data_IF_456584136954
#
_entry.id   IF_456584136954
#
_cell.length_a   1.000
_cell.length_b   1.000
_cell.length_c   1.000
_cell.angle_alpha   90.00
_cell.angle_beta   90.00
_cell.angle_gamma   90.00
#
_symmetry.space_group_name_H-M   'P 1'
#
loop_
_entity.id
_entity.type
_entity.pdbx_description
1 polymer ?
#
# COMPACT_ATOMS: atom_id res chain seq x y z
N UNK A 1 -9.30 -11.39 25.53
CA UNK A 1 -10.27 -10.53 24.73
C UNK A 1 -9.43 -10.73 22.98
N UNK A 2 -10.12 -10.51 21.75
CA UNK A 2 -9.29 -10.43 20.82
C UNK A 2 -8.84 -8.79 20.41
N UNK A 3 -7.78 -8.67 19.83
CA UNK A 3 -7.02 -7.35 19.26
C UNK A 3 -7.06 -7.47 17.98
N UNK A 4 -6.19 -6.46 17.69
CA UNK A 4 -6.33 -5.56 16.06
C UNK A 4 -4.81 -5.83 15.45
N UNK A 5 -4.32 -6.88 15.20
CA UNK A 5 -2.89 -6.78 14.61
C UNK A 5 -2.78 -5.80 13.04
N UNK A 6 -1.84 -4.77 13.38
CA UNK A 6 -1.59 -3.44 12.40
C UNK A 6 -0.21 -3.90 11.77
N UNK A 7 -0.10 -4.57 10.33
CA UNK A 7 1.09 -4.71 9.44
C UNK A 7 1.54 -3.62 8.66
N UNK A 8 2.47 -2.84 9.27
CA UNK A 8 2.63 -1.58 7.81
C UNK A 8 3.72 -1.96 7.17
N UNK A 9 4.29 -1.95 6.33
CA UNK A 9 5.33 -2.50 5.25
C UNK A 9 5.56 -0.96 4.37
N UNK A 10 6.73 -0.42 4.66
CA UNK A 10 6.91 0.84 3.98
C UNK A 10 7.89 0.86 2.80
N UNK A 11 7.33 1.07 1.41
CA UNK A 11 8.23 1.32 0.68
C UNK A 11 9.79 2.07 -0.19
N UNK A 12 10.51 1.72 0.78
CA UNK A 12 11.92 2.48 0.63
C UNK A 12 12.84 1.71 -0.41
N UNK A 13 13.25 2.53 -1.36
CA UNK A 13 14.49 2.37 -1.98
C UNK A 13 15.35 3.48 -1.50
N UNK A 14 17.19 3.94 -1.81
CA UNK A 14 17.70 4.94 -1.97
C UNK A 14 16.55 6.20 -3.12
N UNK A 15 15.58 6.62 -2.48
CA UNK A 15 15.75 8.05 -3.32
C UNK A 15 16.37 9.05 -2.13
N UNK A 16 17.89 9.57 -2.42
CA UNK A 16 18.06 10.81 -2.18
C UNK A 16 16.74 11.52 -1.96
N UNK A 17 15.68 11.69 -2.02
CA UNK A 17 14.38 12.95 -1.72
C UNK A 17 13.63 12.47 -0.47
N UNK A 18 13.97 11.13 0.21
CA UNK A 18 12.84 10.42 1.10
C UNK A 18 13.68 11.75 2.58
N UNK A 19 13.14 13.13 2.35
CA UNK A 19 13.76 13.94 3.79
C UNK A 19 12.17 13.96 5.01
N UNK A 20 11.27 13.08 4.49
CA UNK A 20 10.16 13.27 5.06
C UNK A 20 9.61 11.92 5.84
N UNK A 21 8.61 11.99 6.69
CA UNK A 21 7.99 10.50 6.72
C UNK A 21 6.48 9.72 5.52
N UNK A 22 6.80 8.69 5.57
CA UNK A 22 5.72 7.91 4.50
C UNK A 22 4.57 8.13 4.55
N UNK A 23 3.43 8.08 4.76
CA UNK A 23 2.19 7.29 5.26
C UNK A 23 1.88 6.84 5.68
N UNK A 24 3.04 5.43 5.52
CA UNK A 24 3.06 4.07 6.07
C UNK A 24 3.48 4.85 7.45
N UNK A 25 4.54 5.18 6.95
CA UNK A 25 5.21 5.35 8.68
C UNK A 25 3.95 6.50 9.55
N UNK A 26 3.63 7.90 9.05
CA UNK A 26 2.63 8.36 9.72
C UNK A 26 1.34 7.72 10.50
N UNK A 27 1.17 6.19 9.95
CA UNK A 27 0.14 5.31 10.32
C UNK A 27 0.48 4.39 11.42
N UNK A 28 2.18 4.13 11.49
CA UNK A 28 2.26 3.16 11.78
C UNK A 28 2.55 3.91 13.37
N UNK A 29 2.96 5.17 13.40
CA UNK A 29 3.12 6.09 14.44
C UNK A 29 1.70 6.63 15.35
N UNK A 30 1.08 6.98 14.21
CA UNK A 30 -0.41 7.12 14.29
C UNK A 30 -1.58 6.17 14.99
N UNK A 31 -1.19 5.10 14.91
CA UNK A 31 -2.16 3.99 16.00
C UNK A 31 -2.50 3.73 16.98
N UNK A 32 -3.46 4.19 17.84
CA UNK A 32 -3.30 4.02 19.34
C UNK A 32 -3.29 2.80 19.76
N UNK A 33 -2.33 2.53 21.05
CA UNK A 33 -2.50 1.34 21.98
C UNK A 33 -4.07 0.28 21.98
N UNK A 34 -5.20 1.24 21.86
CA UNK A 34 -6.03 0.96 22.26
C UNK A 34 -7.19 1.28 21.40
N UNK A 35 -8.45 0.99 21.06
CA UNK A 35 -9.82 1.65 20.87
C UNK A 35 -10.74 2.01 21.82
N UNK A 36 -11.71 2.71 21.79
CA UNK A 36 -12.44 3.59 23.03
C UNK A 36 -13.05 1.84 23.87
N UNK A 37 -13.01 0.99 23.51
CA UNK A 37 -13.33 -0.28 23.62
C UNK A 37 -12.58 -1.09 24.71
N UNK A 38 -11.15 -0.40 24.68
CA UNK A 38 -10.08 -1.25 25.68
C UNK A 38 -9.37 -2.69 24.22
N UNK A 39 -9.94 -2.31 22.74
CA UNK A 39 -9.27 -3.42 22.45
C UNK A 39 -7.64 -2.83 21.98
N UNK A 40 -6.69 -4.18 22.17
CA UNK A 40 -5.71 -3.57 21.66
C UNK A 40 -5.42 -3.63 20.55
N UNK A 41 -4.40 -2.75 19.75
CA UNK A 41 -3.90 -2.79 18.34
C UNK A 41 -2.45 -2.36 18.49
N UNK A 42 -2.00 -3.93 17.87
CA UNK A 42 -0.59 -3.85 17.86
C UNK A 42 0.27 -4.05 16.54
N UNK A 43 1.03 -2.96 16.52
CA UNK A 43 1.43 -2.29 15.27
C UNK A 43 2.73 -3.05 14.80
N UNK A 44 3.52 -3.84 13.98
CA UNK A 44 4.15 -3.65 13.04
C UNK A 44 5.25 -3.20 12.29
N UNK A 45 5.99 -2.81 12.31
CA UNK A 45 6.44 -2.11 11.13
C UNK A 45 7.96 -2.54 10.46
N UNK A 46 7.60 -2.46 8.90
CA UNK A 46 8.22 -3.26 8.19
C UNK A 46 9.08 -2.25 7.26
N UNK A 47 10.82 -1.82 7.39
CA UNK A 47 11.43 -1.12 6.97
C UNK A 47 11.62 -1.35 5.56
N UNK A 48 11.38 -0.97 4.51
CA UNK A 48 11.28 -1.22 3.28
C UNK A 48 13.03 -1.59 2.58
N UNK A 49 12.87 -2.46 1.08
CA UNK A 49 13.72 -3.03 0.55
C UNK A 49 15.47 -2.48 0.52
N UNK A 50 16.33 -2.34 0.73
CA UNK A 50 17.63 -0.82 0.59
C UNK A 50 17.70 -0.12 1.34
N UNK A 51 17.63 -0.06 2.82
CA UNK A 51 17.68 0.81 3.89
C UNK A 51 18.94 0.39 4.72
N UNK A 52 19.58 -0.69 4.70
CA UNK A 52 20.50 -0.84 5.49
C UNK A 52 21.84 -0.25 4.75
N UNK A 53 22.51 0.40 5.90
CA UNK A 53 24.49 0.82 5.21
C UNK A 53 24.86 0.17 4.05
N UNK A 54 25.35 0.84 3.19
CA UNK A 54 26.29 -0.25 2.18
C UNK A 54 25.30 -1.23 0.99
N UNK A 55 23.94 -1.16 1.33
CA UNK A 55 23.30 -2.25 0.22
C UNK A 55 23.08 -1.62 -1.15
N UNK A 56 24.17 -1.00 -2.17
CA UNK A 56 23.67 -0.98 -3.27
C UNK A 56 23.02 -2.92 -3.89
N UNK A 57 22.44 -2.68 -4.08
CA UNK A 57 21.74 -4.05 -4.50
C UNK A 57 21.62 -4.20 -6.14
N UNK A 58 22.17 -5.44 -6.75
CA UNK A 58 22.04 -6.27 -7.83
C UNK A 58 20.97 -6.36 -8.10
N UNK A 59 20.24 -6.98 -8.56
CA UNK A 59 18.61 -7.48 -9.51
C UNK A 59 18.47 -9.00 -8.23
N UNK A 60 19.46 -9.40 -7.68
CA UNK A 60 19.43 -10.72 -7.36
C UNK A 60 18.59 -11.13 -5.74
N UNK A 61 19.78 -9.89 -4.95
CA UNK A 61 19.67 -8.92 -3.23
C UNK A 61 18.20 -8.54 -3.10
N UNK A 62 17.24 -8.22 -4.68
CA UNK A 62 15.71 -7.40 -4.32
C UNK A 62 14.63 -8.78 -4.20
N UNK A 63 15.00 -9.76 -4.98
CA UNK A 63 13.49 -10.37 -4.90
C UNK A 63 13.95 -11.26 -3.48
N UNK A 64 15.29 -11.72 -2.94
CA UNK A 64 15.36 -12.01 -1.55
C UNK A 64 15.00 -10.92 -0.39
N UNK A 65 14.97 -9.97 -0.36
CA UNK A 65 14.59 -8.87 0.26
C UNK A 65 13.45 -8.54 0.32
N UNK A 66 12.54 -8.75 -0.40
CA UNK A 66 11.00 -8.78 -0.92
C UNK A 66 10.72 -10.03 0.09
N UNK A 67 10.97 -11.53 -0.61
CA UNK A 67 10.68 -12.51 0.19
C UNK A 67 11.03 -12.23 1.62
N UNK A 68 11.78 -11.51 2.53
CA UNK A 68 12.12 -11.76 3.02
C UNK A 68 11.43 -10.59 4.40
N UNK A 69 10.86 -9.81 3.91
CA UNK A 69 10.06 -8.75 4.37
C UNK A 69 8.74 -9.42 4.40
N UNK A 70 8.09 -10.34 3.50
CA UNK A 70 6.86 -10.99 3.77
C UNK A 70 6.73 -11.91 4.38
N UNK A 71 8.14 -12.70 4.75
CA UNK A 71 8.05 -14.15 5.86
C UNK A 71 8.30 -13.30 7.24
N UNK A 72 9.10 -12.31 7.19
CA UNK A 72 8.69 -11.18 8.15
C UNK A 72 7.68 -10.59 8.97
N UNK A 73 6.76 -10.54 7.94
CA UNK A 73 5.64 -9.53 8.27
C UNK A 73 4.68 -10.61 8.94
N UNK A 74 4.34 -11.58 7.44
CA UNK A 74 4.29 -13.36 8.33
C UNK A 74 3.89 -13.99 9.71
N UNK A 75 4.92 -14.00 9.91
CA UNK A 75 5.78 -14.70 11.27
C UNK A 75 5.32 -13.23 12.26
N UNK A 76 5.61 -12.10 12.61
CA UNK A 76 4.81 -11.61 13.28
C UNK A 76 3.05 -11.50 13.73
N UNK A 77 2.38 -12.02 12.15
CA UNK A 77 0.97 -12.32 12.64
C UNK A 77 1.05 -13.87 13.08
N UNK A 78 1.94 -14.76 12.92
CA UNK A 78 1.38 -16.27 13.23
C UNK A 78 1.91 -15.98 14.83
N UNK A 79 3.10 -15.19 15.03
CA UNK A 79 3.60 -14.85 16.12
C UNK A 79 2.77 -14.27 17.73
N UNK A 80 1.36 -13.00 17.16
CA UNK A 80 0.60 -12.46 18.10
C UNK A 80 -0.88 -12.83 17.52
N UNK A 81 -0.93 -13.82 16.76
CA UNK A 81 -2.47 -13.59 16.09
C UNK A 81 -3.03 -14.97 17.43
N UNK A 82 -4.35 -14.66 17.69
CA UNK A 82 -4.97 -15.76 18.76
C UNK A 82 -6.70 -15.30 17.86
N UNK A 83 -7.02 -16.65 18.24
CA UNK A 83 -8.61 -16.71 16.99
C UNK A 83 -9.66 -15.56 17.21
N UNK A 84 -10.01 -14.84 16.28
CA UNK A 84 -11.13 -14.00 16.74
C UNK A 84 -10.06 -12.32 16.44
N UNK A 85 -8.85 -12.15 16.41
CA UNK A 85 -7.81 -11.39 15.88
C UNK A 85 -8.73 -10.86 14.70
N UNK A 86 -8.34 -9.47 14.34
CA UNK A 86 -8.37 -8.48 13.03
C UNK A 86 -7.07 -8.12 12.93
N UNK A 87 -6.97 -8.03 11.38
CA UNK A 87 -5.52 -7.92 10.11
C UNK A 87 -6.14 -7.07 9.49
N UNK A 88 -4.80 -5.77 9.73
CA UNK A 88 -4.55 -4.79 9.07
C UNK A 88 -3.54 -4.62 8.67
N UNK A 89 -3.78 -4.44 7.09
CA UNK A 89 -2.53 -4.44 5.87
C UNK A 89 -2.40 -3.03 5.86
N UNK A 90 -1.04 -2.14 5.84
CA UNK A 90 -0.74 -1.09 5.51
C UNK A 90 0.76 -1.00 4.78
N UNK A 91 0.04 -0.71 2.98
CA UNK A 91 1.88 -0.29 2.23
C UNK A 91 2.01 0.83 1.42
N UNK A 92 3.25 1.02 1.22
CA UNK A 92 3.48 2.24 -0.04
C UNK A 92 4.71 1.33 -1.27
N UNK A 93 4.33 1.64 -2.16
CA UNK A 93 5.12 1.40 -3.07
C UNK A 93 5.52 -0.51 -3.21
N UNK A 94 6.27 -0.67 -2.82
CA UNK A 94 7.09 -2.42 -3.34
C UNK A 94 6.57 -2.78 -1.29
N UNK A 95 5.91 -1.69 -0.48
CA UNK A 95 5.70 -2.38 0.82
C UNK A 95 4.28 -2.60 0.34
N UNK A 96 3.63 -2.02 -0.58
CA UNK A 96 2.39 -2.25 -0.85
C UNK A 96 2.49 -4.11 -1.52
N UNK A 97 3.13 -3.98 -2.27
CA UNK A 97 3.90 -5.49 -2.37
C UNK A 97 3.85 -6.58 -1.34
N UNK A 98 4.73 -5.65 -0.54
CA UNK A 98 4.60 -6.91 0.48
C UNK A 98 3.35 -7.24 1.00
N UNK A 99 2.36 -6.00 1.73
CA UNK A 99 1.24 -5.93 2.38
C UNK A 99 0.70 -6.84 1.82
N UNK A 100 0.19 -6.82 0.79
CA UNK A 100 -1.06 -7.41 -0.57
C UNK A 100 -0.46 -8.75 -0.07
N UNK A 101 0.93 -9.23 -0.20
CA UNK A 101 1.45 -10.57 -0.52
C UNK A 101 1.52 -11.11 0.68
N UNK A 102 1.78 -10.42 2.02
CA UNK A 102 1.88 -11.22 3.69
C UNK A 102 0.09 -11.39 3.37
N UNK A 103 -1.17 -10.70 3.08
CA UNK A 103 -2.18 -11.04 3.12
C UNK A 103 -2.57 -12.37 2.07
N UNK A 104 -1.89 -12.32 0.56
CA UNK A 104 -2.65 -13.48 0.03
C UNK A 104 -1.45 -14.84 0.80
N UNK A 105 -0.63 -15.00 1.40
CA UNK A 105 0.35 -15.52 1.71
C UNK A 105 -0.62 -16.19 3.40
N UNK A 106 -1.36 -15.48 4.19
CA UNK A 106 -2.20 -16.03 4.98
C UNK A 106 -3.30 -16.65 4.36
N UNK A 107 -3.80 -16.27 3.22
CA UNK A 107 -5.06 -16.87 2.53
C UNK A 107 -4.29 -18.07 2.38
N UNK A 108 -3.30 -18.34 1.55
CA UNK A 108 -3.24 -20.00 1.43
C UNK A 108 -2.50 -20.39 2.36
N UNK A 109 -1.89 -20.46 2.94
CA UNK A 109 -1.32 -21.34 4.50
C UNK A 109 -2.06 -20.83 5.34
N UNK A 110 -3.01 -20.37 5.49
CA UNK A 110 -3.42 -19.70 7.20
C UNK A 110 -2.52 -19.32 7.82
N UNK A 111 -3.05 -19.07 8.65
CA UNK A 111 -2.09 -18.39 10.47
C UNK A 111 -1.83 -19.96 11.12
N UNK A 112 -0.34 -19.74 10.70
CA UNK A 112 0.46 -20.88 11.82
C UNK A 112 0.04 -21.08 13.29
N UNK A 113 -0.64 -22.06 13.53
CA UNK A 113 -0.75 -22.27 15.32
C UNK A 113 0.90 -21.99 15.74
N UNK A 114 0.65 -22.11 17.02
CA UNK A 114 2.03 -21.23 17.98
C UNK A 114 2.48 -23.12 17.92
N UNK A 115 2.36 -24.05 17.82
CA UNK A 115 3.38 -24.97 17.98
C UNK A 115 3.80 -25.82 16.55
N UNK A 116 3.38 -24.95 15.47
CA UNK A 116 3.70 -25.07 14.27
C UNK A 116 4.53 -24.17 13.12
N UNK A 117 5.15 -23.03 14.25
CA UNK A 117 5.88 -21.84 13.94
C UNK A 117 7.21 -22.24 12.82
N UNK A 118 7.86 -23.58 13.10
CA UNK A 118 8.78 -24.22 12.36
C UNK A 118 8.42 -24.33 11.42
N UNK A 119 7.30 -24.18 10.83
CA UNK A 119 6.82 -24.57 9.22
C UNK A 119 6.41 -23.43 8.37
N UNK A 120 6.74 -21.81 8.87
CA UNK A 120 6.77 -20.79 8.29
C UNK A 120 8.11 -21.34 6.40
N UNK A 121 8.83 -21.88 6.36
CA UNK A 121 9.35 -22.29 5.32
C UNK A 121 8.58 -22.96 4.68
N UNK A 122 7.99 -23.96 5.09
CA UNK A 122 6.94 -24.88 4.07
C UNK A 122 5.69 -24.45 3.85
N UNK A 123 5.47 -23.18 4.63
CA UNK A 123 4.38 -22.26 4.22
C UNK A 123 4.59 -21.28 3.11
N UNK A 124 5.29 -21.08 3.32
CA UNK A 124 5.74 -20.06 2.24
C UNK A 124 6.25 -20.64 0.79
N UNK A 125 6.79 -21.60 1.21
CA UNK A 125 7.33 -22.38 -0.58
C UNK A 125 6.18 -22.62 -0.86
N UNK A 126 5.02 -23.10 -0.48
CA UNK A 126 3.77 -23.78 -0.13
C UNK A 126 2.40 -22.39 -1.35
N UNK A 127 3.16 -21.59 -0.16
CA UNK A 127 2.50 -20.24 -0.97
C UNK A 127 3.10 -19.78 -2.24
N UNK A 128 4.48 -19.66 -2.63
CA UNK A 128 5.78 -19.17 -3.46
C UNK A 128 5.26 -20.26 -4.99
N UNK A 129 4.64 -21.62 -4.49
CA UNK A 129 4.46 -22.80 -5.55
C UNK A 129 3.05 -21.79 -6.29
N UNK A 130 3.47 -21.58 -7.37
CA UNK A 130 2.51 -21.10 -8.03
C UNK A 130 1.33 -21.99 -9.29
N UNK A 131 1.45 -23.73 -8.91
CA UNK A 131 0.84 -24.63 -9.75
C UNK A 131 -0.77 -24.13 -8.94
N UNK A 132 -1.62 -24.74 -10.20
CA UNK A 132 -3.04 -25.31 -9.77
C UNK A 132 -2.92 -26.17 -8.10
N UNK A 133 -1.90 -26.67 -8.06
CA UNK A 133 -1.95 -27.85 -6.77
C UNK A 133 -1.70 -27.09 -5.43
N UNK A 134 -1.19 -25.33 -5.58
CA UNK A 134 -1.09 -25.09 -4.36
C UNK A 134 -1.73 -24.04 -4.58
N UNK A 135 -2.96 -23.72 -5.18
CA UNK A 135 -3.72 -22.53 -5.25
C UNK A 135 -4.35 -22.57 -3.92
N UNK A 136 -4.59 -21.17 -4.04
CA UNK A 136 -5.41 -21.61 -1.83
C UNK A 136 -6.82 -22.17 -1.79
N UNK A 137 -7.21 -22.78 -2.72
CA UNK A 137 -8.18 -23.57 -3.03
C UNK A 137 -8.23 -24.66 -3.02
N UNK A 138 -6.64 -25.40 -3.53
CA UNK A 138 -6.37 -26.24 -3.73
C UNK A 138 -6.53 -27.63 -2.62
N UNK A 139 -6.46 -29.33 -2.87
CA UNK A 139 -6.33 -29.77 -1.83
C UNK A 139 -5.26 -29.75 -0.67
N UNK A 140 -4.14 -29.32 -1.79
CA UNK A 140 -2.96 -29.23 -0.45
C UNK A 140 -3.23 -28.16 0.28
N UNK A 141 -3.09 -26.55 -0.12
CA UNK A 141 -3.37 -25.62 0.70
C UNK A 141 -4.65 -25.92 1.31
N UNK A 142 -5.84 -26.51 1.67
CA UNK A 142 -6.63 -26.93 2.14
C UNK A 142 -6.09 -27.79 3.12
N UNK A 143 -5.35 -28.93 2.81
CA UNK A 143 -5.07 -29.73 4.04
C UNK A 143 -3.62 -29.26 4.85
N UNK A 144 -3.22 -28.33 4.18
CA UNK A 144 -2.47 -27.48 4.67
C UNK A 144 -2.71 -26.50 5.80
N UNK A 145 -3.67 -25.98 5.23
CA UNK A 145 -4.54 -24.56 6.93
C UNK A 145 -5.27 -25.91 7.98
N UNK A 146 -6.17 -26.94 7.14
CA UNK A 146 -6.57 -27.30 8.32
C UNK A 146 -5.78 -28.01 9.64
N UNK A 147 -4.18 -28.71 9.00
CA UNK A 147 -3.49 -29.42 10.10
C UNK A 147 -2.81 -28.66 10.70
N UNK A 148 -2.18 -27.21 10.10
CA UNK A 148 -1.11 -26.66 10.92
C UNK A 148 -1.67 -25.18 11.28
N UNK A 149 -2.61 -24.56 10.96
CA UNK A 149 -3.46 -23.14 11.08
C UNK A 149 -4.66 -23.15 11.36
N UNK A 150 -4.75 -21.54 11.65
CA UNK A 150 -6.23 -20.80 11.71
C UNK A 150 -6.71 -20.09 10.67
N UNK A 151 -7.93 -20.51 9.85
CA UNK A 151 -8.16 -19.91 9.18
C UNK A 151 -8.65 -18.49 9.54
N UNK A 152 -8.26 -17.29 9.39
CA UNK A 152 -8.99 -16.15 9.49
C UNK A 152 -9.36 -14.90 7.83
N UNK A 153 -10.02 -14.33 8.58
CA UNK A 153 -10.61 -13.08 7.59
C UNK A 153 -9.55 -11.90 7.32
N UNK A 154 -9.31 -11.39 6.23
CA UNK A 154 -8.20 -10.24 6.60
C UNK A 154 -9.06 -9.11 6.39
N UNK A 155 -9.48 -8.18 7.79
CA UNK A 155 -10.42 -7.05 7.75
C UNK A 155 -10.01 -5.64 7.17
N UNK A 156 -8.71 -5.17 6.59
CA UNK A 156 -8.50 -3.99 5.79
C UNK A 156 -7.07 -4.57 5.25
N UNK A 157 -6.93 -4.00 3.94
CA UNK A 157 -5.27 -3.62 3.32
C UNK A 157 -5.64 -2.18 2.53
N UNK A 158 -4.80 -1.44 3.14
CA UNK A 158 -4.45 -0.28 2.58
C UNK A 158 -3.11 0.27 2.21
N UNK A 159 -3.58 0.70 0.75
CA UNK A 159 -2.17 0.52 0.21
C UNK A 159 -2.25 2.24 -0.59
N UNK A 160 -0.93 2.55 -0.74
CA UNK A 160 -0.41 3.54 -1.37
C UNK A 160 0.46 3.23 -3.05
N UNK A 161 0.04 3.61 -3.83
CA UNK A 161 0.40 3.50 -5.21
C UNK A 161 1.00 2.08 -5.51
N UNK A 162 0.91 0.60 -5.76
CA UNK A 162 1.56 -0.30 -5.20
C UNK A 162 2.39 -0.47 -6.83
N UNK A 163 3.75 -0.57 -6.98
CA UNK A 163 4.22 -1.18 -7.81
C UNK A 163 4.92 -2.67 -7.75
N UNK A 164 5.06 -3.25 -8.61
CA UNK A 164 5.45 -4.40 -8.81
C UNK A 164 6.64 -4.88 -8.54
N UNK A 165 7.42 -5.79 -7.96
CA UNK A 165 9.05 -6.54 -7.66
C UNK A 165 9.60 -6.23 -8.76
N UNK A 166 8.96 -5.88 -10.38
CA UNK A 166 9.67 -5.77 -11.69
C UNK A 166 10.59 -4.65 -11.73
N UNK A 167 9.87 -3.60 -11.07
CA UNK A 167 9.89 -2.61 -11.68
C UNK A 167 11.17 -1.27 -11.44
N UNK A 168 12.22 -2.12 -12.12
CA UNK A 168 13.34 -0.82 -11.66
C UNK A 168 15.14 -1.82 -13.20
N UNK A 169 14.93 -0.95 -14.45
CA UNK A 169 15.83 -1.23 -15.20
C UNK A 169 16.94 -1.19 -14.46
N UNK A 170 17.60 -2.28 -14.60
CA UNK A 170 18.82 -3.34 -14.31
C UNK A 170 19.85 -2.56 -15.27
N UNK A 171 20.40 -1.68 -15.59
CA UNK A 171 21.33 -1.44 -16.46
C UNK A 171 21.96 -2.43 -17.17
N UNK A 172 21.87 -3.40 -18.58
CA UNK A 172 22.36 -3.81 -19.26
C UNK A 172 21.30 -5.44 -19.33
N UNK A 173 21.56 -5.14 -20.57
CA UNK A 173 21.32 -6.39 -21.36
C UNK A 173 20.02 -7.64 -20.91
N UNK A 174 18.51 -8.01 -21.79
CA UNK A 174 17.76 -8.91 -22.20
C UNK A 174 17.73 -9.69 -21.20
N UNK A 175 18.00 -9.85 -19.44
CA UNK A 175 18.13 -11.00 -19.16
C UNK A 175 16.31 -10.73 -18.12
N UNK A 176 16.05 -9.81 -17.99
CA UNK A 176 14.95 -9.64 -16.83
C UNK A 176 13.62 -10.56 -17.14
N UNK A 177 13.31 -10.61 -18.38
CA UNK A 177 12.32 -11.44 -18.84
C UNK A 177 12.52 -13.32 -18.12
N UNK A 178 13.53 -14.00 -17.77
CA UNK A 178 13.46 -15.02 -17.22
C UNK A 178 13.21 -15.56 -15.77
N UNK A 179 13.62 -14.08 -15.18
CA UNK A 179 13.53 -13.73 -13.59
C UNK A 179 12.48 -13.32 -13.52
N UNK A 180 11.41 -12.65 -14.40
CA UNK A 180 10.39 -11.72 -14.26
C UNK A 180 9.12 -13.24 -13.60
N UNK A 181 9.00 -14.26 -14.43
CA UNK A 181 7.82 -15.17 -13.73
C UNK A 181 8.04 -15.17 -12.14
N UNK A 182 9.19 -15.93 -11.52
CA UNK A 182 9.03 -16.33 -9.97
C UNK A 182 8.28 -14.79 -9.30
N UNK A 183 8.80 -13.69 -9.54
CA UNK A 183 8.45 -12.33 -8.57
C UNK A 183 6.78 -11.66 -9.24
N UNK A 184 6.70 -11.79 -10.11
CA UNK A 184 5.13 -11.42 -10.77
C UNK A 184 4.54 -11.64 -9.82
N UNK A 185 2.98 -10.68 -9.20
CA UNK A 185 2.25 -10.68 -8.45
C UNK A 185 1.22 -12.14 -8.01
N UNK A 186 1.07 -12.23 -6.88
CA UNK A 186 0.27 -13.53 -6.16
C UNK A 186 -0.56 -13.12 -7.16
N UNK A 187 -1.38 -13.43 -7.84
CA UNK A 187 -2.85 -12.95 -8.31
C UNK A 187 -3.17 -11.60 -8.23
N UNK A 188 -3.54 -10.80 -9.27
CA UNK A 188 -4.21 -9.26 -9.04
C UNK A 188 -5.18 -9.29 -8.24
N UNK A 189 -5.67 -10.48 -8.80
CA UNK A 189 -7.34 -10.63 -8.11
C UNK A 189 -7.20 -11.04 -6.71
N UNK A 190 -7.69 -10.05 -6.17
CA UNK A 190 -8.23 -10.36 -4.07
C UNK A 190 -8.97 -11.39 -3.99
N UNK A 191 -8.56 -11.92 -2.50
CA UNK A 191 -8.91 -13.03 -2.30
C UNK A 191 -10.57 -12.39 -1.79
N UNK A 192 -11.46 -13.45 -1.52
CA UNK A 192 -12.83 -13.64 -1.14
C UNK A 192 -12.95 -13.35 0.35
N UNK A 193 -11.52 -13.40 1.25
CA UNK A 193 -11.37 -13.50 2.54
C UNK A 193 -11.20 -12.18 2.84
N UNK A 194 -10.70 -11.53 1.85
CA UNK A 194 -10.33 -9.99 2.51
C UNK A 194 -12.32 -9.24 2.22
N UNK A 195 -12.44 -8.38 3.82
CA UNK A 195 -13.16 -7.42 4.01
C UNK A 195 -13.31 -6.34 3.25
N UNK A 196 -11.91 -5.62 3.01
CA UNK A 196 -11.63 -4.68 2.47
C UNK A 196 -10.41 -4.14 2.21
N UNK A 197 -10.74 -3.59 0.94
CA UNK A 197 -8.94 -2.86 0.24
C UNK A 197 -9.19 -2.02 -0.72
N UNK A 198 -8.53 -1.16 0.00
CA UNK A 198 -7.88 0.05 -0.87
C UNK A 198 -6.86 0.86 -1.22
N UNK A 199 -6.85 1.24 -2.25
CA UNK A 199 -6.10 1.27 -2.86
C UNK A 199 -5.71 2.66 -3.74
N UNK A 200 -5.10 3.83 -2.96
CA UNK A 200 -4.67 5.15 -3.35
C UNK A 200 -3.87 5.23 -4.72
N UNK A 201 -3.89 5.83 -6.00
CA UNK A 201 -3.39 5.64 -7.18
C UNK A 201 -2.55 7.02 -7.31
N UNK A 202 -1.52 7.38 -7.81
CA UNK A 202 -0.71 8.02 -8.44
C UNK A 202 -1.38 8.64 -9.83
N UNK A 203 -2.06 9.74 -10.59
CA UNK A 203 -1.94 10.02 -11.64
C UNK A 203 -1.06 10.61 -12.48
N UNK A 204 -0.01 11.79 -11.48
CA UNK A 204 0.50 12.04 -12.46
C UNK A 204 2.27 11.33 -12.97
N UNK A 205 2.12 9.98 -12.32
CA UNK A 205 3.38 9.44 -12.17
C UNK A 205 3.95 8.72 -13.59
N UNK A 206 4.99 9.35 -14.09
CA UNK A 206 5.03 8.96 -15.79
C UNK A 206 6.27 7.93 -16.05
N UNK A 207 7.02 7.47 -14.81
CA UNK A 207 8.26 6.87 -15.11
C UNK A 207 7.69 5.20 -15.16
N UNK A 208 7.75 4.75 -16.22
CA UNK A 208 7.33 3.40 -16.90
C UNK A 208 7.90 2.44 -15.56
N UNK A 209 8.65 2.28 -14.84
CA UNK A 209 9.04 1.33 -13.93
C UNK A 209 8.10 1.41 -12.42
N UNK A 210 7.47 2.21 -12.83
CA UNK A 210 6.45 2.24 -11.66
C UNK A 210 5.47 2.62 -12.31
N UNK A 211 5.19 2.03 -12.84
CA UNK A 211 3.66 1.24 -13.26
C UNK A 211 3.08 0.66 -12.06
N UNK A 212 1.78 1.03 -12.01
CA UNK A 212 1.14 0.69 -10.71
C UNK A 212 0.06 -0.78 -11.09
N UNK A 213 0.34 -1.81 -10.23
CA UNK A 213 -0.68 -2.67 -10.02
C UNK A 213 -1.66 -2.80 -9.28
N UNK A 214 -2.64 -2.62 -10.11
CA UNK A 214 -4.00 -2.66 -10.03
C UNK A 214 -4.52 -3.85 -9.54
N UNK A 215 -5.88 -4.07 -8.18
CA UNK A 215 -6.61 -4.97 -8.60
C UNK A 215 -7.29 -5.19 -9.50
N UNK A 216 -7.40 -6.81 -10.01
CA UNK A 216 -8.07 -7.23 -11.44
C UNK A 216 -9.71 -7.38 -10.99
N UNK A 217 -10.42 -6.99 -11.66
CA UNK A 217 -12.04 -7.24 -11.66
C UNK A 217 -12.34 -8.78 -11.13
N UNK A 218 -12.99 -8.41 -9.82
CA UNK A 218 -13.42 -10.28 -9.88
C UNK A 218 -14.92 -10.70 -10.46
N UNK A 219 -15.29 -11.71 -10.75
CA UNK A 219 -16.06 -11.73 -11.75
C UNK A 219 -17.23 -11.87 -10.60
N UNK A 220 -16.64 -12.91 -9.59
CA UNK A 220 -17.84 -12.85 -8.57
C UNK A 220 -17.17 -12.32 -6.87
N UNK A 221 -17.47 -11.40 -6.92
CA UNK A 221 -16.76 -10.63 -5.25
C UNK A 221 -17.95 -11.18 -4.25
N UNK A 222 -17.64 -11.65 -3.52
CA UNK A 222 -18.34 -11.72 -1.86
C UNK A 222 -19.22 -9.99 -1.40
N UNK A 223 -20.49 -10.24 -1.16
CA UNK A 223 -21.54 -9.06 -0.96
C UNK A 223 -20.63 -8.33 -0.19
N UNK A 224 -20.14 -8.33 0.67
CA UNK A 224 -19.95 -7.83 1.97
C UNK A 224 -18.25 -7.14 2.04
N UNK A 225 -17.39 -7.91 0.38
CA UNK A 225 -16.28 -7.08 0.08
C UNK A 225 -16.53 -5.90 -0.73
N UNK A 226 -15.75 -4.93 0.10
CA UNK A 226 -15.32 -3.57 -0.49
C UNK A 226 -14.14 -3.42 -1.01
N UNK A 227 -13.89 -2.75 -2.41
CA UNK A 227 -12.64 -2.94 -3.14
C UNK A 227 -12.56 -1.30 -3.81
N UNK A 228 -11.80 -0.64 -3.34
CA UNK A 228 -11.87 1.19 -3.79
C UNK A 228 -10.50 1.28 -4.45
N UNK A 229 -9.87 1.66 -5.64
CA UNK A 229 -8.99 2.15 -6.41
C UNK A 229 -9.01 3.70 -6.45
N UNK A 230 -8.53 4.04 -5.86
CA UNK A 230 -9.03 5.75 -6.00
C UNK A 230 -7.81 6.40 -6.36
N UNK A 231 -8.00 7.18 -7.36
CA UNK A 231 -6.60 8.22 -8.09
C UNK A 231 -6.62 9.35 -7.80
N UNK A 232 -5.57 10.06 -7.15
CA UNK A 232 -5.23 11.26 -6.82
C UNK A 232 -3.77 11.80 -7.64
N UNK A 233 -4.61 13.29 -7.74
CA UNK A 233 -3.26 13.86 -8.63
C UNK A 233 -2.19 14.32 -7.42
N UNK A 234 -1.02 13.93 -8.61
CA UNK A 234 0.63 13.73 -7.97
C UNK A 234 1.43 12.82 -8.26
N UNK A 235 2.72 12.56 -8.07
CA UNK A 235 3.61 11.79 -8.95
C UNK A 235 3.59 10.46 -7.61
N UNK A 236 4.21 9.37 -7.71
CA UNK A 236 4.65 8.21 -6.65
C UNK A 236 4.00 8.48 -5.00
N UNK A 237 5.43 9.46 -4.91
CA UNK A 237 5.48 9.82 -3.60
C UNK A 237 4.61 11.13 -3.26
N UNK A 238 3.85 12.10 -3.99
CA UNK A 238 2.62 13.08 -3.85
C UNK A 238 1.69 11.94 -3.12
N UNK A 239 1.49 10.88 -3.68
CA UNK A 239 0.64 10.10 -2.99
C UNK A 239 0.96 9.14 -1.64
N UNK A 240 1.94 8.62 -1.74
CA UNK A 240 2.34 7.48 -0.44
C UNK A 240 3.47 8.13 0.31
N UNK A 241 3.82 9.58 0.22
CA UNK A 241 4.74 10.68 1.08
C UNK A 241 5.47 10.35 0.92
N UNK A 242 6.50 10.72 1.67
CA UNK A 242 8.54 11.53 1.75
C UNK A 242 8.78 12.45 1.34
N UNK A 243 8.46 13.21 0.77
CA UNK A 243 8.44 14.96 0.22
C UNK A 243 7.90 15.54 1.94
N UNK A 244 9.41 16.97 1.56
CA UNK A 244 8.85 17.38 2.85
C UNK A 244 7.86 18.44 2.52
N UNK A 245 7.23 18.48 0.74
CA UNK A 245 6.48 19.22 0.22
C UNK A 245 5.18 17.87 0.54
N UNK A 246 4.29 17.51 1.52
CA UNK A 246 3.23 16.57 2.20
C UNK A 246 1.85 16.84 1.50
N UNK A 247 1.25 17.93 1.05
CA UNK A 247 -0.17 18.55 0.83
C UNK A 247 -1.09 17.64 0.25
N UNK A 248 -0.67 17.40 -1.39
CA UNK A 248 -1.05 15.95 -2.15
C UNK A 248 -0.93 14.40 -1.41
N UNK A 249 -0.18 14.09 -0.49
CA UNK A 249 0.01 13.12 0.13
C UNK A 249 -1.06 12.96 1.32
N UNK A 250 -1.06 13.95 1.97
CA UNK A 250 -2.08 14.05 3.47
C UNK A 250 -3.84 13.78 2.76
N UNK A 251 -3.72 14.27 1.82
CA UNK A 251 -4.73 13.87 0.85
C UNK A 251 -5.21 12.72 0.67
N UNK A 252 -4.30 11.80 0.30
CA UNK A 252 -4.44 10.33 -0.18
C UNK A 252 -4.74 9.55 1.76
N UNK A 253 -3.32 9.60 2.63
CA UNK A 253 -3.49 9.28 4.27
C UNK A 253 -4.82 9.64 4.53
N UNK A 254 -5.82 10.94 5.06
CA UNK A 254 -6.55 11.17 5.48
C UNK A 254 -7.73 10.29 4.68
N UNK A 255 -7.77 10.27 3.51
CA UNK A 255 -8.92 8.95 2.58
C UNK A 255 -8.42 8.10 3.04
N UNK A 256 -7.28 7.29 3.25
CA UNK A 256 -7.32 6.07 3.28
C UNK A 256 -7.45 5.95 5.16
N UNK A 257 -7.24 6.60 6.15
CA UNK A 257 -7.62 6.82 7.67
C UNK A 257 -8.50 7.21 7.91
N UNK A 258 -9.78 7.52 6.97
CA UNK A 258 -11.14 7.46 7.03
C UNK A 258 -11.72 6.39 6.93
N UNK A 259 -11.30 5.86 5.83
CA UNK A 259 -11.19 3.99 5.65
C UNK A 259 -10.64 3.44 6.76
N UNK A 260 -9.91 3.48 7.18
CA UNK A 260 -9.53 2.39 8.10
C UNK A 260 -10.57 2.23 9.78
N UNK A 261 -10.33 3.43 10.41
CA UNK A 261 -11.46 4.14 10.60
C UNK A 261 -12.75 3.58 10.92
N UNK A 262 -13.26 3.79 9.94
CA UNK A 262 -14.76 3.02 9.33
C UNK A 262 -14.68 1.21 9.32
N UNK A 263 -13.29 1.07 9.68
CA UNK A 263 -13.36 -0.55 9.52
C UNK A 263 -13.49 -1.09 11.07
N UNK A 264 -12.61 0.14 11.95
CA UNK A 264 -12.57 -0.18 13.66
C UNK A 264 -11.42 0.34 13.82
N UNK A 265 -9.89 0.40 13.15
CA UNK A 265 -9.14 0.89 13.38
C UNK A 265 -8.97 2.31 14.29
N UNK A 266 -8.50 2.47 15.52
CA UNK A 266 -8.53 3.92 16.38
C UNK A 266 -6.95 4.09 16.40
N UNK A 267 -7.04 6.04 16.29
CA UNK A 267 -5.75 6.65 15.89
C UNK A 267 -5.84 7.38 17.23
N UNK A 268 -4.21 7.61 17.42
CA UNK A 268 -3.88 8.87 18.01
C UNK A 268 -4.77 10.17 18.32
N UNK A 269 -5.61 10.59 19.33
CA UNK A 269 -6.48 12.15 19.17
C UNK A 269 -5.64 13.20 18.67
N UNK A 270 -4.30 13.16 18.82
CA UNK A 270 -2.88 14.15 19.14
C UNK A 270 -2.79 13.73 17.37
N UNK A 271 -3.09 13.03 16.47
CA UNK A 271 -2.82 12.89 15.36
C UNK A 271 -3.39 13.29 14.28
N UNK A 272 -2.91 13.27 12.92
CA UNK A 272 -3.26 14.44 11.49
C UNK A 272 -3.85 15.30 11.96
N UNK A 273 -3.70 16.15 12.96
CA UNK A 273 -4.05 17.48 13.32
C UNK A 273 -3.48 18.40 11.99
N UNK A 274 -4.50 18.80 11.64
CA UNK A 274 -4.19 20.31 10.30
C UNK A 274 -4.12 21.48 10.89
N UNK A 275 -2.98 21.33 10.43
CA UNK A 275 -2.36 23.09 10.96
C UNK A 275 -3.16 24.36 10.35
N UNK A 276 -2.94 25.28 10.54
CA UNK A 276 -3.86 26.89 10.11
C UNK A 276 -2.70 27.19 9.16
N UNK A 277 -2.48 27.65 7.92
CA UNK A 277 -2.41 28.00 7.26
C UNK A 277 -1.35 29.01 7.35
N UNK A 278 -0.50 29.10 7.10
CA UNK A 278 0.81 29.87 6.89
C UNK A 278 1.54 29.71 8.18
N UNK A 279 1.53 29.04 9.10
CA UNK A 279 2.03 28.61 10.22
C UNK A 279 3.72 27.93 10.14
N UNK A 280 4.55 28.37 10.59
CA UNK A 280 5.95 27.67 9.94
C UNK A 280 6.50 26.74 10.46
N UNK A 281 6.85 25.80 9.89
CA UNK A 281 7.33 24.51 9.55
C UNK A 281 7.46 24.05 11.16
N UNK A 282 7.39 23.15 12.20
CA UNK A 282 7.75 23.24 13.11
C UNK A 282 8.81 22.82 13.16
N UNK A 283 10.02 23.27 14.75
CA UNK A 283 11.42 23.46 14.73
C UNK A 283 11.72 21.50 14.82
N UNK A 284 12.90 21.16 13.96
CA UNK A 284 13.60 20.28 13.25
C UNK A 284 13.62 19.68 14.64
N UNK A 285 13.87 19.97 15.71
CA UNK A 285 13.87 19.17 17.32
C UNK A 285 12.48 18.80 18.22
N UNK A 286 11.90 18.99 17.33
CA UNK A 286 10.32 19.15 17.87
C UNK A 286 9.84 17.41 17.63
N UNK A 287 10.64 16.08 18.05
CA UNK A 287 10.02 15.17 17.43
C UNK A 287 8.63 14.77 18.10
N UNK A 288 8.08 14.88 18.48
CA UNK A 288 6.68 14.89 19.00
C UNK A 288 5.47 13.71 17.73
N UNK A 289 4.62 12.43 18.54
CA UNK A 289 4.17 12.15 17.65
C UNK A 289 3.25 13.27 16.21
N UNK A 290 2.55 14.54 16.69
CA UNK A 290 1.99 15.39 16.73
C UNK A 290 2.47 15.95 15.09
N UNK A 291 3.89 16.28 15.40
CA UNK A 291 4.44 17.13 14.71
C UNK A 291 5.42 15.73 13.42
N UNK A 292 5.24 14.83 14.08
CA UNK A 292 5.81 13.74 12.84
C UNK A 292 4.77 13.26 11.75
N UNK A 293 3.37 13.27 12.51
CA UNK A 293 1.98 12.99 11.95
C UNK A 293 1.20 13.77 10.92
N UNK A 294 1.44 15.37 11.46
CA UNK A 294 0.86 16.11 10.90
C UNK A 294 0.49 16.90 9.08
N UNK A 295 -0.73 17.02 9.12
CA UNK A 295 -1.41 17.03 7.78
C UNK A 295 -1.75 18.70 7.31
N UNK A 296 -1.64 18.93 5.98
CA UNK A 296 -1.71 20.12 5.41
C UNK A 296 -2.40 19.92 4.01
N UNK A 297 -3.43 19.21 4.01
CA UNK A 297 -4.13 18.49 2.90
C UNK A 297 -4.48 19.75 2.16
N UNK A 298 -3.98 19.83 0.76
CA UNK A 298 -4.05 20.69 -0.38
C UNK A 298 -4.41 20.73 -2.13
N UNK A 299 -5.42 20.46 -2.76
CA UNK A 299 -5.50 20.17 -4.39
C UNK A 299 -4.64 21.00 -4.88
N UNK A 300 -4.44 22.10 -4.73
CA UNK A 300 -3.40 22.92 -4.91
C UNK A 300 -2.50 22.81 -4.52
N UNK A 301 -1.66 21.97 -3.97
CA UNK A 301 -0.05 21.85 -3.28
C UNK A 301 0.95 21.31 -4.51
N UNK A 302 1.90 21.70 -4.17
CA UNK A 302 3.39 21.84 -5.27
C UNK A 302 2.94 19.78 -5.82
N UNK A 303 3.29 20.04 -7.11
CA UNK A 303 3.31 19.20 -7.41
C UNK A 303 4.50 18.52 -8.20
N UNK A 304 5.35 17.41 -7.40
CA UNK A 304 6.64 16.98 -7.68
C UNK A 304 7.15 16.69 -9.21
N UNK A 305 7.90 16.78 -9.98
CA UNK A 305 8.51 16.42 -11.17
C UNK A 305 9.44 15.17 -10.97
N UNK A 306 9.22 14.25 -11.52
CA UNK A 306 10.02 12.61 -11.13
C UNK A 306 10.32 12.30 -12.03
N UNK A 307 10.35 13.05 -13.46
CA UNK A 307 11.31 13.16 -15.03
C UNK A 307 12.33 13.55 -15.08
N UNK A 308 13.30 13.13 -14.26
CA UNK A 308 14.66 13.89 -14.38
C UNK A 308 15.72 12.74 -14.79
N UNK A 309 17.11 13.46 -15.44
CA UNK A 309 18.20 12.51 -16.15
C UNK A 309 17.68 11.93 -16.76
N UNK A 310 17.87 10.24 -16.66
CA UNK A 310 17.66 9.10 -18.03
C UNK A 310 16.15 9.47 -18.33
N UNK A 311 15.39 9.82 -17.32
CA UNK A 311 13.96 9.12 -17.44
C UNK A 311 12.78 10.65 -18.46
N UNK A 312 13.68 11.36 -18.74
CA UNK A 312 13.33 12.99 -20.05
C UNK A 312 13.75 11.76 -21.26
N UNK A 313 14.68 10.90 -21.26
CA UNK A 313 15.01 10.62 -22.73
C UNK A 313 14.12 9.65 -23.16
N UNK A 314 13.08 8.80 -22.06
CA UNK A 314 12.04 7.97 -22.51
C UNK A 314 11.08 7.98 -22.11
N UNK A 315 10.18 8.06 -23.32
CA UNK A 315 8.90 7.78 -23.46
C UNK A 315 8.07 7.58 -22.46
N UNK A 316 7.49 8.64 -21.91
CA UNK A 316 6.36 8.69 -20.61
C UNK A 316 5.56 7.27 -20.68
N UNK A 317 4.96 7.32 -19.17
CA UNK A 317 4.39 6.32 -19.62
C UNK A 317 2.97 7.00 -18.82
N UNK A 318 2.24 6.76 -19.66
CA UNK A 318 0.86 8.14 -19.53
C UNK A 318 -0.34 6.41 -18.79
N UNK A 319 -0.64 6.71 -17.11
CA UNK A 319 -1.94 5.99 -16.48
C UNK A 319 -2.86 6.03 -17.10
N UNK A 320 -3.73 5.06 -16.88
CA UNK A 320 -5.17 5.18 -17.52
C UNK A 320 -6.04 4.79 -16.27
N UNK A 321 -6.52 5.73 -15.75
CA UNK A 321 -7.80 5.76 -14.85
C UNK A 321 -8.99 5.06 -15.31
N UNK A 322 -9.67 4.14 -14.94
CA UNK A 322 -10.83 3.16 -15.28
C UNK A 322 -10.32 2.06 -16.26
N UNK A 323 -9.42 1.71 -16.37
CA UNK A 323 -9.20 0.89 -17.62
C UNK A 323 -8.93 -0.71 -17.26
N UNK A 324 -8.83 -0.99 -16.14
CA UNK A 324 -8.48 -2.25 -14.91
C UNK A 324 -10.06 -3.09 -14.85
N UNK A 325 -10.38 -2.25 -13.80
CA UNK A 325 -11.97 -2.53 -12.65
C UNK A 325 -12.39 -1.47 -12.85
N UNK A 326 -13.03 -0.60 -13.60
CA UNK A 326 -14.29 0.13 -14.20
C UNK A 326 -15.23 0.04 -12.65
N UNK A 327 -15.58 -0.92 -12.31
CA UNK A 327 -16.68 -1.17 -11.06
C UNK A 327 -15.80 -0.49 -9.83
N UNK A 328 -14.45 -0.50 -9.41
CA UNK A 328 -14.42 -0.01 -8.21
C UNK A 328 -13.05 0.97 -8.43
N UNK A 329 -12.78 1.77 -9.50
CA UNK A 329 -11.85 2.67 -10.04
C UNK A 329 -12.43 3.90 -9.67
N UNK A 330 -12.10 4.79 -9.27
CA UNK A 330 -12.87 6.47 -8.60
C UNK A 330 -11.51 7.36 -9.10
N UNK A 331 -12.01 8.45 -9.69
CA UNK A 331 -11.44 9.83 -9.26
C UNK A 331 -11.43 10.98 -8.07
N UNK A 332 -10.38 11.00 -6.85
CA UNK A 332 -10.69 11.93 -6.01
C UNK A 332 -11.04 13.40 -6.36
N UNK A 333 -12.42 13.77 -5.47
CA UNK A 333 -12.98 14.68 -5.50
C UNK A 333 -12.12 16.30 -6.23
N UNK A 334 -10.35 16.08 -5.00
CA UNK A 334 -9.80 16.67 -5.16
C UNK A 334 -9.09 17.15 -6.57
N UNK A 335 -8.99 15.98 -7.30
CA UNK A 335 -7.61 15.95 -8.58
C UNK A 335 -8.86 16.29 -9.27
N UNK A 336 -10.73 16.27 -9.54
CA UNK A 336 -11.69 16.55 -10.33
C UNK A 336 -11.18 18.07 -9.94
N UNK A 337 -11.26 19.11 -8.62
CA UNK A 337 -11.02 20.27 -8.18
C UNK A 337 -10.10 20.38 -8.99
N UNK A 338 -8.90 19.98 -9.13
CA UNK A 338 -7.04 20.92 -9.20
C UNK A 338 -7.53 21.11 -10.71
N UNK A 339 -8.12 19.89 -11.15
CA UNK A 339 -8.31 19.45 -12.75
C UNK A 339 -9.04 20.85 -13.62
N UNK A 340 -10.37 20.90 -13.18
CA UNK A 340 -11.04 22.11 -13.14
C UNK A 340 -10.82 23.68 -13.24
N UNK A 341 -10.00 23.84 -12.04
CA UNK A 341 -9.10 25.32 -11.78
C UNK A 341 -7.62 25.21 -13.23
N UNK A 342 -6.90 24.61 -12.88
CA UNK A 342 -5.75 24.31 -13.80
C UNK A 342 -5.95 23.89 -14.86
N UNK A 343 -6.15 25.20 -16.26
CA UNK A 343 -6.09 24.57 -17.45
C UNK A 343 -5.17 23.60 -18.17
N UNK A 344 -3.62 24.16 -17.84
CA UNK A 344 -2.77 23.08 -18.76
C UNK A 344 -3.23 21.47 -17.82
N UNK A 345 -3.90 21.25 -16.58
CA UNK A 345 -4.14 19.61 -15.80
C UNK A 345 -5.04 19.32 -16.47
N UNK A 346 -5.87 19.91 -16.98
CA UNK A 346 -7.26 19.17 -17.85
C UNK A 346 -6.63 18.20 -18.90
N UNK A 347 -6.10 18.37 -19.91
CA UNK A 347 -5.84 17.94 -21.19
C UNK A 347 -4.69 16.93 -21.22
N UNK A 348 -4.45 16.32 -20.15
CA UNK A 348 -3.68 14.85 -20.38
C UNK A 348 -3.91 14.39 -19.52
N UNK A 349 -4.81 14.03 -18.67
CA UNK A 349 -5.33 13.60 -17.27
C UNK A 349 -6.87 13.19 -17.02
N UNK A 350 -7.68 13.82 -17.89
CA UNK A 350 -8.84 13.60 -17.24
C UNK A 350 -9.80 13.24 -18.50
N UNK A 351 -9.19 13.17 -19.60
CA UNK A 351 -10.02 12.28 -20.76
C UNK A 351 -11.25 11.01 -19.82
N UNK A 352 -10.98 10.83 -18.91
CA UNK A 352 -11.54 9.57 -18.20
C UNK A 352 -12.67 10.51 -17.72
N UNK A 353 -12.78 11.99 -17.37
CA UNK A 353 -13.83 12.61 -16.25
C UNK A 353 -15.18 12.91 -17.31
N UNK A 354 -14.57 13.44 -18.50
CA UNK A 354 -15.56 13.52 -19.77
C UNK A 354 -15.96 12.76 -20.34
N UNK A 355 -16.07 10.97 -19.59
CA UNK A 355 -16.71 10.26 -20.16
C UNK A 355 -17.21 9.08 -19.31
N UNK A 356 -17.44 9.38 -18.11
CA UNK A 356 -18.17 8.90 -17.01
C UNK A 356 -17.70 8.18 -15.72
N UNK A 357 -16.92 9.17 -14.78
CA UNK A 357 -15.85 8.01 -13.95
C UNK A 357 -16.67 8.27 -12.77
N UNK A 358 -16.94 7.80 -11.86
CA UNK A 358 -17.79 7.16 -10.36
C UNK A 358 -16.05 8.67 -9.74
N UNK A 359 -16.76 9.49 -9.43
CA UNK A 359 -15.84 10.82 -8.16
C UNK A 359 -15.99 10.14 -6.86
N UNK A 360 -14.83 9.89 -6.02
CA UNK A 360 -14.79 9.34 -4.79
C UNK A 360 -14.84 11.25 -4.42
N UNK A 361 -16.10 11.32 -3.38
CA UNK A 361 -15.68 12.02 -2.03
C UNK A 361 -14.34 12.23 -1.34
N UNK A 362 -13.51 12.81 -1.51
CA UNK A 362 -12.35 13.41 -0.69
C UNK A 362 -12.65 14.19 0.44
N UNK A 363 -12.65 13.75 1.69
CA UNK A 363 -13.72 14.84 2.59
C UNK A 363 -11.92 15.56 3.61
N UNK A 364 -11.60 16.83 2.94
CA UNK A 364 -10.36 17.21 4.11
C UNK A 364 -10.77 18.73 3.64
N UNK A 365 -11.99 19.27 2.66
CA UNK A 365 -11.70 20.88 2.01
C UNK A 365 -11.49 21.53 3.60
N UNK A 366 -10.57 22.96 3.16
CA UNK A 366 -10.57 23.89 3.93
C UNK A 366 -12.22 24.60 3.88
N UNK A 367 -12.35 25.04 5.13
CA UNK A 367 -13.75 26.06 5.20
C UNK A 367 -13.57 27.01 4.08
#
# INVERSE_FOLDING_TARGET
MPKRLVVCCDGTWNTPDQQAPTNVTKVALAVADQDAKGIEQRVFYSLGVGTGRGERISGGAFGYGLSHNVIEAYRFVVENYAPGDELFFFGFSRGAFTARSTAGFVRNAGILRPQHTNRIDDAYALYRDRTSKTHPRSTQSTLFRRSYSYESRIRFIGVWDTVGALGIPVSGFGLAKLVNERWAFHDTALSSYVDAAFQALAIDEKRGPFQPTLWARQPDPPKHQRVEQVWFSGVHSDIGGGYPEHDLSDIALLWMVGRARGYGLAFDPTAFDQRSPGAAPPAVEDETLATRTQVYPDAFGQMHETRTGMYRLIRPYIRQPGGTDPDNEYVASSAVTRSRALAPYATNTLGFVDGHPRTMPVRYLRR
#
